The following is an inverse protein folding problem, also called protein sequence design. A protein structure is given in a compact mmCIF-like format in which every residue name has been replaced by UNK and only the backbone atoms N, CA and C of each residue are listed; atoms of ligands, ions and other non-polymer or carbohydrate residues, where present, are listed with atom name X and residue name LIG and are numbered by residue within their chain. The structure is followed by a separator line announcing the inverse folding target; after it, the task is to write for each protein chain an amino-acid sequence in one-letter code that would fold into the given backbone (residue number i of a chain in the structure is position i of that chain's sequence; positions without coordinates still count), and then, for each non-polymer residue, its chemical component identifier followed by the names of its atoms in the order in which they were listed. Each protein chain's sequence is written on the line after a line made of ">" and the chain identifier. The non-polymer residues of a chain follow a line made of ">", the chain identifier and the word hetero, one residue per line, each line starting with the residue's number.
data_IF_805687112817
#
_entry.id   IF_805687112817
#
_cell.length_a   1.000
_cell.length_b   1.000
_cell.length_c   1.000
_cell.angle_alpha   90.00
_cell.angle_beta   90.00
_cell.angle_gamma   90.00
#
_symmetry.space_group_name_H-M   'P 1'
#
loop_
_entity.id
_entity.type
_entity.pdbx_description
1 polymer ?
#
# COMPACT_ATOMS: atom_id res chain seq x y z
N UNK A 1 -3.64 -19.39 -14.25
CA UNK A 1 -2.94 -18.71 -15.15
C UNK A 1 -4.03 -17.47 -15.84
N UNK A 2 -4.84 -16.67 -15.91
CA UNK A 2 -5.74 -15.89 -16.26
C UNK A 2 -4.96 -14.41 -15.91
N UNK A 3 -4.67 -14.19 -14.76
CA UNK A 3 -3.78 -12.60 -14.71
C UNK A 3 -2.74 -12.36 -15.44
N UNK A 4 -1.91 -13.07 -15.13
CA UNK A 4 -0.23 -13.29 -15.78
C UNK A 4 -0.28 -13.31 -17.61
N UNK A 5 -1.90 -14.34 -18.15
CA UNK A 5 -1.76 -14.24 -19.33
C UNK A 5 -2.35 -12.48 -19.74
N UNK A 6 -3.37 -12.40 -18.95
CA UNK A 6 -3.86 -10.57 -19.60
C UNK A 6 -2.76 -9.66 -19.12
N UNK A 7 -1.65 -9.82 -17.92
CA UNK A 7 -0.72 -9.04 -17.67
C UNK A 7 0.47 -9.27 -19.16
N UNK A 8 0.73 -9.87 -19.89
CA UNK A 8 1.73 -10.62 -20.75
C UNK A 8 0.97 -9.85 -22.10
N UNK A 9 -0.44 -10.19 -22.39
CA UNK A 9 -1.13 -9.34 -23.74
C UNK A 9 -1.64 -8.25 -23.59
N UNK A 10 -1.52 -7.66 -22.62
CA UNK A 10 -2.30 -6.64 -22.31
C UNK A 10 -1.37 -5.00 -22.06
N UNK A 11 -0.68 -5.48 -21.04
CA UNK A 11 0.70 -4.99 -20.43
C UNK A 11 2.09 -5.04 -20.64
N UNK A 12 2.76 -6.34 -21.49
CA UNK A 12 3.87 -6.77 -21.60
C UNK A 12 4.53 -7.30 -20.38
N UNK A 13 3.37 -7.96 -19.40
CA UNK A 13 3.94 -8.71 -17.94
C UNK A 13 4.69 -7.26 -17.34
N UNK A 14 3.84 -6.40 -17.34
CA UNK A 14 4.19 -5.00 -16.39
C UNK A 14 3.51 -4.37 -15.67
N UNK A 15 3.38 -4.51 -14.19
CA UNK A 15 2.39 -3.88 -13.33
C UNK A 15 2.29 -2.48 -14.10
N UNK A 16 3.81 -1.52 -13.43
CA UNK A 16 3.81 -0.47 -14.39
C UNK A 16 3.34 0.28 -15.39
N UNK A 17 2.91 -0.38 -16.83
CA UNK A 17 2.17 -0.40 -17.53
C UNK A 17 0.65 -0.56 -17.22
N UNK A 18 0.36 -1.49 -16.62
CA UNK A 18 -1.14 -1.73 -15.89
C UNK A 18 -1.65 -0.36 -15.23
N UNK A 19 -0.77 0.19 -14.23
CA UNK A 19 -1.32 0.75 -13.43
C UNK A 19 -1.19 2.55 -14.05
N UNK A 20 -0.38 2.65 -14.86
CA UNK A 20 -0.13 3.69 -16.15
C UNK A 20 -1.32 4.06 -17.13
N UNK A 21 -1.92 2.65 -17.53
CA UNK A 21 -2.99 2.58 -18.62
C UNK A 21 -4.38 2.64 -17.77
N UNK A 22 -4.40 2.44 -16.64
CA UNK A 22 -5.70 2.75 -15.85
C UNK A 22 -5.35 4.32 -15.11
N UNK A 23 -4.59 5.04 -15.28
CA UNK A 23 -4.28 6.47 -15.31
C UNK A 23 -3.87 6.74 -14.28
N UNK A 24 -3.22 5.80 -13.39
CA UNK A 24 -2.70 6.01 -12.31
C UNK A 24 -0.66 6.79 -12.73
N UNK A 25 -0.02 7.61 -11.59
CA UNK A 25 0.96 8.54 -11.63
C UNK A 25 0.99 9.49 -11.12
N UNK A 26 2.16 10.40 -11.35
CA UNK A 26 2.28 11.38 -10.50
C UNK A 26 0.96 12.26 -10.22
N UNK A 27 0.45 12.45 -9.13
CA UNK A 27 -0.99 13.25 -9.22
C UNK A 27 -2.26 12.12 -9.53
N UNK A 28 -2.04 11.08 -9.40
CA UNK A 28 -3.27 10.20 -9.55
C UNK A 28 -2.65 8.89 -8.33
N UNK A 29 -2.70 8.68 -7.17
CA UNK A 29 -1.94 7.67 -6.27
C UNK A 29 -3.25 6.22 -6.01
N UNK A 30 -2.33 5.16 -7.00
CA UNK A 30 -2.97 3.96 -6.46
C UNK A 30 -3.82 3.96 -4.90
N UNK A 31 -2.80 3.97 -4.23
CA UNK A 31 -2.63 3.69 -3.02
C UNK A 31 -3.67 4.93 -2.11
N UNK A 32 -3.62 6.16 -2.51
CA UNK A 32 -4.76 6.80 -2.24
C UNK A 32 -5.93 6.60 -2.48
N UNK A 33 -5.94 6.09 -3.88
CA UNK A 33 -7.68 5.65 -4.11
C UNK A 33 -7.72 4.54 -3.14
N UNK A 34 -7.05 3.67 -3.29
CA UNK A 34 -6.93 2.26 -2.22
C UNK A 34 -7.72 2.28 -0.52
N UNK A 35 -7.28 3.87 0.43
CA UNK A 35 -7.41 4.55 1.58
C UNK A 35 -8.92 5.02 1.02
N UNK A 36 -9.52 5.63 0.04
CA UNK A 36 -10.42 6.59 -0.18
C UNK A 36 -11.99 5.38 -0.42
N UNK A 37 -11.43 4.27 -0.97
CA UNK A 37 -12.17 3.15 -1.07
C UNK A 37 -12.31 2.44 -0.16
N UNK A 38 -11.52 2.25 1.54
CA UNK A 38 -11.63 1.94 2.39
C UNK A 38 -11.26 0.13 1.90
N UNK A 39 -10.44 -0.12 0.99
CA UNK A 39 -9.52 -1.34 0.79
C UNK A 39 -8.22 -1.40 1.96
N UNK A 40 -8.12 -0.58 1.95
CA UNK A 40 -6.55 0.14 2.59
C UNK A 40 -7.08 0.93 3.71
N UNK A 41 -5.38 1.09 5.02
CA UNK A 41 -5.73 2.00 5.79
C UNK A 41 -4.51 3.08 6.15
N UNK A 42 -4.28 3.89 6.38
CA UNK A 42 -3.38 4.77 7.02
C UNK A 42 -3.05 4.69 8.60
N UNK A 43 -1.64 4.22 9.17
CA UNK A 43 -1.21 3.91 10.13
C UNK A 43 -1.95 5.25 11.40
N UNK A 44 -2.27 5.00 12.44
CA UNK A 44 -2.73 5.78 13.14
C UNK A 44 -1.40 6.81 13.48
N UNK A 45 -0.26 6.04 13.56
CA UNK A 45 1.15 6.64 14.49
C UNK A 45 2.10 6.97 13.86
N UNK A 46 2.15 6.91 11.99
CA UNK A 46 2.66 7.29 10.90
C UNK A 46 1.87 7.14 9.89
N UNK A 47 2.69 7.51 8.95
CA UNK A 47 2.63 8.12 7.33
C UNK A 47 1.98 6.08 6.37
N UNK A 48 2.49 5.08 7.61
CA UNK A 48 2.66 3.95 6.83
C UNK A 48 0.90 3.61 6.15
N UNK A 49 1.16 2.93 4.98
CA UNK A 49 -0.25 2.54 4.06
C UNK A 49 -0.51 1.60 3.98
N UNK A 50 -1.37 0.76 3.99
CA UNK A 50 -1.55 -1.04 3.39
C UNK A 50 -3.06 -1.23 3.46
N UNK A 51 -2.89 -2.66 3.41
CA UNK A 51 -3.52 -3.57 3.77
C UNK A 51 -4.01 -3.85 5.43
N UNK A 52 -5.10 -4.11 5.69
CA UNK A 52 -5.64 -4.15 7.15
C UNK A 52 -4.49 -5.06 7.64
N UNK A 53 -4.28 -6.04 7.26
CA UNK A 53 -3.24 -7.21 7.95
C UNK A 53 -1.91 -6.81 7.73
N UNK A 54 -1.46 -5.82 7.00
CA UNK A 54 -0.28 -5.12 7.27
C UNK A 54 0.19 -3.92 8.12
N UNK A 55 -0.93 -2.76 7.94
CA UNK A 55 -1.15 -2.30 9.13
C UNK A 55 -0.92 -3.03 10.19
N UNK A 56 -1.56 -3.91 10.50
CA UNK A 56 -1.74 -4.92 11.72
C UNK A 56 -0.47 -5.17 12.44
N UNK A 57 0.44 -5.63 11.72
CA UNK A 57 1.77 -6.24 11.21
C UNK A 57 2.65 -5.02 11.71
N UNK A 58 2.80 -4.07 10.82
CA UNK A 58 3.20 -2.70 10.79
C UNK A 58 3.14 -2.41 12.69
N UNK A 59 2.50 -1.90 12.78
CA UNK A 59 1.68 -1.48 14.32
C UNK A 59 2.59 -2.14 15.36
N UNK A 60 2.45 -3.40 15.28
CA UNK A 60 3.23 -4.28 16.63
C UNK A 60 4.79 -4.53 16.46
N UNK A 61 5.27 -3.89 14.84
CA UNK A 61 6.66 -4.03 14.68
C UNK A 61 6.95 -2.69 15.11
N UNK A 62 6.48 -1.69 14.49
CA UNK A 62 7.38 -0.38 14.65
C UNK A 62 6.76 0.48 15.32
N UNK A 63 5.87 0.29 16.20
CA UNK A 63 4.96 1.03 17.36
C UNK A 63 4.32 0.05 18.42
N UNK A 64 4.99 -0.94 18.92
CA UNK A 64 5.26 -1.43 20.20
C UNK A 64 6.38 -1.09 21.04
N UNK A 65 5.32 -0.06 22.01
CA UNK A 65 6.11 0.54 23.21
C UNK A 65 7.17 -0.50 23.92
N UNK A 66 8.28 -0.63 23.44
CA UNK A 66 9.35 -1.08 24.77
C UNK A 66 9.05 -0.10 25.69
N UNK A 67 9.16 -0.19 26.84
CA UNK A 67 8.48 0.48 27.97
C UNK A 67 9.73 1.62 28.49
N UNK A 68 9.01 3.35 28.27
CA UNK A 68 9.50 4.29 28.92
C UNK A 68 10.98 4.24 29.00
N UNK A 69 12.01 5.15 28.01
CA UNK A 69 13.64 5.37 28.16
C UNK A 69 12.92 6.52 28.77
N UNK A 70 13.45 7.13 29.82
CA UNK A 70 13.60 8.07 30.62
C UNK A 70 14.06 9.37 30.46
N UNK A 71 13.09 10.58 30.19
CA UNK A 71 13.92 12.30 29.53
C UNK A 71 14.51 12.49 31.06
N UNK A 72 16.07 12.90 30.67
CA UNK A 72 17.19 13.35 31.83
C UNK A 72 17.42 14.64 31.47
#
# INVERSE_FOLDING_TARGET
>A
MAEAALLAVEYGSSVAQLLHGHGYGPGHSVSARAVAEGAWRTCESCDYVGAPASIANHTKKAHSAAPAAEQA
#
